data_IF_592347933296
#
_entry.id   IF_592347933296
#
_cell.length_a   1.000
_cell.length_b   1.000
_cell.length_c   1.000
_cell.angle_alpha   90.00
_cell.angle_beta   90.00
_cell.angle_gamma   90.00
#
_symmetry.space_group_name_H-M   'P 1'
#
loop_
_entity.id
_entity.type
_entity.pdbx_description
1 polymer ?
#
# COMPACT_ATOMS: atom_id res chain seq x y z
N UNK A 1 0.62 12.65 3.82
CA UNK A 1 -0.63 12.16 4.40
C UNK A 1 -1.42 12.97 5.98
N UNK A 2 -1.95 13.30 5.29
CA UNK A 2 -2.36 14.83 6.46
C UNK A 2 -3.44 13.82 7.60
N UNK A 3 -2.99 14.03 8.96
CA UNK A 3 -3.84 13.46 9.68
C UNK A 3 -5.47 13.52 9.74
N UNK A 4 -6.07 14.90 8.89
CA UNK A 4 -7.34 15.38 8.41
C UNK A 4 -8.37 14.70 7.93
N UNK A 5 -8.09 13.62 7.44
CA UNK A 5 -8.79 12.81 6.81
C UNK A 5 -9.48 11.73 6.96
N UNK A 6 -9.35 11.29 8.61
CA UNK A 6 -10.47 10.33 9.41
C UNK A 6 -11.53 11.07 10.31
N UNK A 7 -12.65 10.46 9.61
CA UNK A 7 -13.61 10.72 11.23
C UNK A 7 -14.38 8.83 11.56
N UNK A 8 -13.99 9.51 13.05
CA UNK A 8 -14.51 8.66 13.44
C UNK A 8 -16.54 8.16 13.78
N UNK A 9 -16.42 7.32 12.92
CA UNK A 9 -18.41 6.47 13.58
C UNK A 9 -17.92 4.84 13.20
N UNK A 10 -18.31 4.28 14.37
CA UNK A 10 -18.01 2.54 13.72
C UNK A 10 -18.96 2.13 12.94
N UNK A 11 -20.00 2.47 12.46
CA UNK A 11 -21.23 1.93 11.70
C UNK A 11 -20.71 2.36 10.38
N UNK A 12 -20.33 3.53 10.37
CA UNK A 12 -19.91 3.93 8.90
C UNK A 12 -18.78 2.90 8.62
N UNK A 13 -17.37 2.47 9.38
CA UNK A 13 -16.43 2.09 9.44
C UNK A 13 -16.92 0.48 8.85
N UNK A 14 -17.97 -0.08 9.70
CA UNK A 14 -18.28 -1.40 9.51
C UNK A 14 -19.03 -1.50 7.98
N UNK A 15 -19.82 -0.51 7.73
CA UNK A 15 -20.41 -0.58 6.43
C UNK A 15 -19.87 -0.33 5.19
N UNK A 16 -18.99 0.46 5.77
CA UNK A 16 -17.47 0.80 4.28
C UNK A 16 -17.08 -0.12 4.14
N UNK A 17 -16.80 -0.80 5.06
CA UNK A 17 -15.50 -2.64 4.80
C UNK A 17 -16.47 -3.45 4.55
N UNK A 18 -17.79 -3.54 4.69
CA UNK A 18 -18.49 -4.87 4.59
C UNK A 18 -19.07 -4.74 3.37
N UNK A 19 -19.20 -3.07 2.33
CA UNK A 19 -19.78 -3.42 0.98
C UNK A 19 -19.08 -3.88 0.34
N UNK A 20 -17.90 -4.03 -0.05
CA UNK A 20 -17.18 -5.20 -0.86
C UNK A 20 -17.03 -6.07 -0.69
N UNK A 21 -18.02 -6.78 0.10
CA UNK A 21 -17.62 -8.41 1.04
C UNK A 21 -19.07 -9.25 0.86
N UNK A 22 -20.23 -8.20 1.27
CA UNK A 22 -21.74 -8.71 1.70
C UNK A 22 -22.51 -7.97 0.87
N UNK A 23 -24.07 -8.33 0.37
CA UNK A 23 -25.32 -8.09 0.62
C UNK A 23 -25.74 -7.20 1.28
N UNK A 24 -26.52 -6.22 0.55
CA UNK A 24 -26.91 -5.02 1.39
C UNK A 24 -27.54 -6.02 2.51
N UNK A 25 -28.60 -6.81 2.44
CA UNK A 25 -29.81 -7.34 3.80
C UNK A 25 -28.66 -7.14 4.77
N UNK A 26 -28.07 -8.44 4.50
CA UNK A 26 -26.96 -8.94 5.64
C UNK A 26 -25.77 -8.00 6.21
N UNK A 27 -25.35 -6.63 5.23
CA UNK A 27 -25.18 -5.42 6.04
C UNK A 27 -26.19 -4.89 7.01
N UNK A 28 -27.52 -4.59 6.35
CA UNK A 28 -28.59 -3.27 7.40
C UNK A 28 -28.82 -4.80 8.56
N UNK A 29 -29.00 -6.20 8.07
CA UNK A 29 -29.26 -7.14 9.35
C UNK A 29 -28.50 -6.50 10.36
N UNK A 30 -26.94 -6.71 10.26
CA UNK A 30 -26.13 -6.95 11.01
C UNK A 30 -26.04 -5.40 11.90
N UNK A 31 -26.06 -4.38 11.03
CA UNK A 31 -25.85 -2.98 11.76
C UNK A 31 -27.03 -3.01 12.52
N UNK A 32 -28.37 -2.87 12.20
CA UNK A 32 -29.65 -2.96 13.25
C UNK A 32 -29.31 -3.74 14.09
N UNK A 33 -28.69 -5.24 14.56
CA UNK A 33 -28.89 -5.83 15.42
C UNK A 33 -27.79 -5.46 16.28
N UNK A 34 -26.69 -4.64 15.97
CA UNK A 34 -25.94 -4.33 16.97
C UNK A 34 -25.64 -3.46 16.90
N UNK A 35 -25.37 -1.97 16.33
CA UNK A 35 -25.67 -0.47 16.52
C UNK A 35 -27.02 -0.59 17.16
N UNK A 36 -27.31 0.81 18.31
CA UNK A 36 -28.15 1.47 18.48
C UNK A 36 -28.68 2.02 17.25
N UNK A 37 -29.58 2.95 17.56
CA UNK A 37 -30.72 4.14 16.99
C UNK A 37 -29.79 4.98 16.63
N UNK A 38 -29.14 5.47 17.85
CA UNK A 38 -28.55 6.69 18.15
C UNK A 38 -27.46 6.93 16.69
N UNK A 39 -26.48 5.39 17.12
CA UNK A 39 -25.21 5.39 16.06
C UNK A 39 -25.59 5.38 15.18
N UNK A 40 -26.49 4.45 14.06
CA UNK A 40 -27.37 4.52 12.41
C UNK A 40 -27.22 5.80 12.75
N UNK A 41 -28.23 7.14 13.08
CA UNK A 41 -28.39 8.35 13.24
C UNK A 41 -27.36 8.87 13.18
N UNK A 42 -26.40 8.93 13.86
CA UNK A 42 -25.59 9.49 13.60
C UNK A 42 -24.35 9.41 12.39
N UNK A 43 -24.31 8.36 12.04
CA UNK A 43 -23.80 7.80 10.95
C UNK A 43 -24.37 8.66 9.82
N UNK A 44 -25.53 7.95 9.73
CA UNK A 44 -26.56 9.04 8.56
C UNK A 44 -26.55 10.51 8.33
N UNK A 45 -26.49 10.78 9.49
CA UNK A 45 -26.20 12.54 9.42
C UNK A 45 -24.89 13.20 9.07
N UNK A 46 -24.07 12.33 9.90
CA UNK A 46 -22.35 12.42 8.87
C UNK A 46 -21.96 12.07 7.53
N UNK A 47 -22.54 10.95 7.13
CA UNK A 47 -22.49 10.53 5.69
C UNK A 47 -23.45 11.69 4.48
N UNK A 48 -24.60 12.06 5.38
CA UNK A 48 -25.49 12.93 4.20
C UNK A 48 -24.43 14.45 4.42
N UNK A 49 -24.24 14.37 5.85
CA UNK A 49 -23.45 15.68 5.93
C UNK A 49 -22.23 16.39 4.64
N UNK A 50 -21.24 15.34 4.71
CA UNK A 50 -20.23 14.65 4.16
C UNK A 50 -20.38 14.83 2.66
N UNK A 51 -21.41 14.43 2.14
CA UNK A 51 -22.06 13.80 0.64
C UNK A 51 -22.72 15.10 -0.28
N UNK A 52 -23.31 16.26 0.76
CA UNK A 52 -24.09 17.14 0.95
C UNK A 52 -25.19 17.26 0.57
N UNK A 53 -26.02 15.72 0.37
CA UNK A 53 -27.13 15.04 0.62
C UNK A 53 -28.16 15.75 1.45
N UNK A 54 -29.49 15.81 1.21
CA UNK A 54 -30.85 15.92 2.14
C UNK A 54 -31.09 14.92 2.68
N UNK A 55 -30.65 15.22 4.09
CA UNK A 55 -31.14 14.20 5.19
C UNK A 55 -32.51 13.65 5.06
N UNK A 56 -33.28 12.41 4.99
CA UNK A 56 -34.43 12.11 5.06
C UNK A 56 -34.64 10.92 6.44
N UNK A 57 -35.41 11.75 7.60
CA UNK A 57 -35.64 10.52 8.65
C UNK A 57 -37.05 9.98 8.57
N UNK A 58 -36.48 8.15 8.07
CA UNK A 58 -37.69 7.51 8.48
C UNK A 58 -38.62 7.22 9.14
N UNK A 59 -39.66 7.30 9.19
CA UNK A 59 -40.57 7.32 9.77
C UNK A 59 -41.59 6.09 10.30
N UNK A 60 -41.15 4.74 9.73
CA UNK A 60 -42.28 3.15 10.08
C UNK A 60 -41.41 2.76 11.14
N UNK A 61 -42.20 1.83 11.33
CA UNK A 61 -42.20 0.80 12.48
C UNK A 61 -40.58 0.46 12.19
N UNK A 62 -39.83 0.19 10.95
CA UNK A 62 -38.58 0.15 10.81
C UNK A 62 -37.66 0.79 10.46
N UNK A 63 -37.75 1.80 10.97
CA UNK A 63 -37.12 3.24 10.70
C UNK A 63 -35.65 3.07 10.71
N UNK A 64 -35.15 2.29 11.41
CA UNK A 64 -33.91 1.94 12.01
C UNK A 64 -33.16 1.33 10.75
N UNK A 65 -34.27 0.13 10.17
CA UNK A 65 -33.81 -0.74 9.13
C UNK A 65 -33.37 -0.13 8.11
N UNK A 66 -34.34 1.10 7.44
CA UNK A 66 -34.51 1.81 6.25
C UNK A 66 -33.91 3.03 6.43
N UNK A 67 -33.35 3.59 7.62
CA UNK A 67 -32.09 4.40 7.85
C UNK A 67 -30.83 3.60 7.28
N UNK A 68 -30.59 2.65 7.65
CA UNK A 68 -29.23 2.05 7.36
C UNK A 68 -28.97 1.60 6.07
N UNK A 69 -30.30 0.82 5.81
CA UNK A 69 -30.49 1.00 4.22
C UNK A 69 -30.31 2.26 3.15
N UNK A 70 -30.14 3.63 3.60
CA UNK A 70 -30.19 4.44 2.99
C UNK A 70 -28.55 4.91 3.02
N UNK A 71 -27.87 4.60 4.48
CA UNK A 71 -26.82 4.40 4.32
C UNK A 71 -25.83 4.02 3.17
N UNK A 72 -26.09 2.67 3.24
CA UNK A 72 -25.35 1.64 2.16
C UNK A 72 -26.02 2.18 0.78
N UNK A 73 -27.06 2.21 0.62
CA UNK A 73 -27.22 2.93 -0.34
C UNK A 73 -26.71 4.08 -1.62
N UNK A 74 -26.22 5.21 -0.13
CA UNK A 74 -25.26 6.64 -0.56
C UNK A 74 -24.13 5.99 -0.84
N UNK A 75 -23.56 4.90 0.39
CA UNK A 75 -22.32 4.78 -0.03
C UNK A 75 -22.32 4.31 -1.47
N UNK A 76 -22.68 3.11 -2.03
CA UNK A 76 -22.67 2.80 -3.04
C UNK A 76 -22.64 3.41 -4.39
N UNK A 77 -23.67 4.56 -4.30
CA UNK A 77 -23.89 5.61 -5.07
C UNK A 77 -22.41 6.36 -5.30
N UNK A 78 -21.93 6.55 -3.68
CA UNK A 78 -20.73 7.73 -3.68
C UNK A 78 -19.65 6.58 -4.71
N UNK A 79 -19.50 5.30 -4.52
CA UNK A 79 -18.33 4.08 -4.80
C UNK A 79 -18.95 4.33 -6.50
N UNK A 80 -20.47 4.62 -7.31
CA UNK A 80 -20.49 4.26 -8.23
C UNK A 80 -20.20 5.45 -9.33
N UNK A 81 -20.36 6.80 -8.36
CA UNK A 81 -19.85 8.29 -8.55
C UNK A 81 -18.47 8.71 -8.70
N UNK A 82 -17.51 8.09 -8.39
CA UNK A 82 -16.37 8.16 -7.84
C UNK A 82 -15.79 9.23 -6.86
N UNK A 83 -16.70 9.18 -6.22
CA UNK A 83 -16.90 10.74 -4.83
C UNK A 83 -15.46 10.12 -3.47
N UNK A 84 -14.87 11.26 -3.46
CA UNK A 84 -13.78 10.76 -2.91
C UNK A 84 -14.49 10.79 -0.98
N UNK A 85 -14.60 10.05 -0.40
CA UNK A 85 -15.30 9.96 1.27
C UNK A 85 -14.09 9.69 1.93
N UNK A 86 -13.98 10.56 3.14
CA UNK A 86 -13.10 10.58 4.08
C UNK A 86 -12.76 8.92 4.72
N UNK A 87 -11.81 8.31 5.50
CA UNK A 87 -11.79 7.50 6.00
C UNK A 87 -12.51 7.30 7.26
N UNK A 88 -13.47 6.55 7.03
CA UNK A 88 -14.47 5.76 8.84
C UNK A 88 -12.96 5.08 9.19
N UNK A 89 -13.23 5.66 10.69
CA UNK A 89 -12.70 4.43 11.68
C UNK A 89 -13.09 4.27 13.12
N UNK A 90 -13.01 3.36 13.76
CA UNK A 90 -13.43 3.28 15.18
C UNK A 90 -12.56 3.47 16.61
N UNK A 91 -13.42 3.82 16.94
CA UNK A 91 -12.52 3.87 18.37
C UNK A 91 -11.51 2.59 19.06
N UNK A 92 -12.63 1.72 19.39
CA UNK A 92 -12.28 0.31 19.54
C UNK A 92 -12.45 -0.74 18.73
N UNK A 93 -11.78 -2.15 19.18
CA UNK A 93 -12.27 -3.03 18.16
C UNK A 93 -13.71 -3.64 18.37
N UNK A 94 -14.24 -3.15 19.50
CA UNK A 94 -15.70 -3.55 20.14
C UNK A 94 -16.79 -2.97 19.20
N UNK A 95 -16.26 -1.91 18.71
CA UNK A 95 -17.09 -1.09 17.26
C UNK A 95 -17.16 -1.95 15.97
N UNK A 96 -16.97 -2.95 16.00
CA UNK A 96 -17.21 -3.93 15.17
C UNK A 96 -18.49 -5.03 15.56
N UNK A 97 -18.98 -5.52 14.56
CA UNK A 97 -20.37 -6.56 14.33
C UNK A 97 -18.86 -7.96 15.07
N UNK A 98 -19.88 -8.70 15.80
CA UNK A 98 -19.15 -10.24 16.14
C UNK A 98 -19.71 -10.64 14.86
N UNK A 99 -18.60 -10.59 13.75
CA UNK A 99 -18.95 -11.12 12.55
C UNK A 99 -18.30 -12.48 12.60
N UNK A 100 -19.40 -13.70 12.93
CA UNK A 100 -18.91 -15.30 12.31
C UNK A 100 -17.17 -14.99 10.98
N UNK A 101 -16.46 -15.24 11.48
CA UNK A 101 -15.58 -15.38 10.59
C UNK A 101 -14.10 -14.36 10.67
N UNK A 102 -14.77 -13.25 11.14
CA UNK A 102 -13.98 -12.11 11.42
C UNK A 102 -12.36 -12.36 12.04
N UNK A 103 -13.06 -13.10 13.50
CA UNK A 103 -11.53 -13.09 14.19
C UNK A 103 -10.46 -14.38 13.34
N UNK A 104 -11.16 -15.10 12.24
CA UNK A 104 -10.37 -16.41 11.35
C UNK A 104 -9.66 -15.27 10.26
N UNK A 105 -10.25 -14.49 9.76
CA UNK A 105 -9.91 -13.70 8.73
C UNK A 105 -9.07 -12.47 9.31
N UNK A 106 -9.17 -11.87 10.01
CA UNK A 106 -8.63 -10.81 10.91
C UNK A 106 -6.93 -11.01 11.09
N UNK A 107 -7.28 -12.55 11.94
CA UNK A 107 -6.04 -12.92 12.41
C UNK A 107 -5.01 -13.60 10.31
N UNK A 108 -5.42 -14.20 9.87
CA UNK A 108 -5.22 -13.82 8.38
C UNK A 108 -4.73 -12.86 7.72
N UNK A 109 -5.50 -11.88 7.47
CA UNK A 109 -5.55 -10.85 6.80
C UNK A 109 -4.30 -9.86 7.62
N UNK A 110 -3.82 -9.84 9.46
CA UNK A 110 -2.62 -10.06 9.42
C UNK A 110 -1.46 -10.32 9.28
N UNK A 111 -1.29 -11.92 9.39
CA UNK A 111 -0.59 -12.05 8.69
C UNK A 111 -0.07 -12.13 7.16
N UNK A 112 -1.01 -11.89 6.39
CA UNK A 112 -1.01 -11.31 5.14
C UNK A 112 -0.47 -10.01 5.01
N UNK A 113 -0.52 -9.47 6.10
CA UNK A 113 0.36 -7.55 6.00
C UNK A 113 1.51 -7.72 6.15
N UNK A 114 1.85 -8.52 7.18
CA UNK A 114 2.98 -8.70 7.73
C UNK A 114 4.07 -9.42 6.69
N UNK A 115 3.79 -10.41 5.81
CA UNK A 115 4.05 -11.24 4.73
C UNK A 115 4.25 -10.19 3.85
N UNK A 116 3.09 -9.53 3.52
CA UNK A 116 3.65 -8.35 2.52
C UNK A 116 4.61 -7.64 2.69
N UNK A 117 4.92 -7.08 4.18
CA UNK A 117 5.61 -6.16 4.34
C UNK A 117 7.25 -6.70 5.12
N UNK A 118 7.63 -7.99 5.08
CA UNK A 118 8.77 -8.66 4.96
C UNK A 118 8.94 -8.86 3.61
N UNK A 119 8.08 -9.44 2.22
CA UNK A 119 8.30 -9.38 1.01
C UNK A 119 8.82 -7.96 0.71
N UNK A 120 8.52 -6.62 0.90
CA UNK A 120 8.71 -5.47 0.70
C UNK A 120 10.06 -4.98 1.14
N UNK A 121 10.56 -5.53 2.34
CA UNK A 121 11.76 -5.77 3.10
C UNK A 121 12.35 -6.12 2.25
N UNK A 122 12.58 -7.64 1.81
CA UNK A 122 13.34 -8.21 1.49
C UNK A 122 13.91 -8.03 -0.27
N UNK A 123 12.65 -7.34 -0.65
CA UNK A 123 13.03 -6.84 -2.36
C UNK A 123 13.42 -5.31 -1.82
N UNK A 124 13.55 -4.03 -0.99
CA UNK A 124 14.68 -3.45 -0.84
C UNK A 124 15.62 -3.88 -1.05
N UNK A 125 16.40 -4.92 0.17
CA UNK A 125 17.40 -5.46 0.35
C UNK A 125 17.71 -6.28 -0.70
N UNK A 126 17.19 -6.74 -1.58
CA UNK A 126 17.31 -7.04 -3.19
C UNK A 126 17.88 -5.96 -3.81
N UNK A 127 17.43 -5.25 -3.93
CA UNK A 127 17.68 -4.25 -4.70
C UNK A 127 19.46 -3.43 -4.26
N UNK A 128 19.36 -3.32 -3.42
CA UNK A 128 20.07 -2.44 -2.77
C UNK A 128 21.45 -3.83 -2.90
N UNK A 129 21.36 -4.86 -2.83
CA UNK A 129 22.46 -5.85 -2.75
C UNK A 129 23.09 -5.78 -4.58
N UNK A 130 21.60 -5.44 -5.43
CA UNK A 130 22.18 -5.79 -7.01
C UNK A 130 22.43 -4.07 -7.12
N UNK A 131 22.15 -3.15 -6.63
CA UNK A 131 23.25 -1.69 -6.85
C UNK A 131 25.22 -2.17 -6.69
N UNK A 132 24.64 -2.25 -5.08
CA UNK A 132 26.33 -3.09 -4.91
C UNK A 132 27.11 -3.54 -5.54
N UNK A 133 26.83 -4.87 -6.24
CA UNK A 133 26.89 -5.35 -7.48
C UNK A 133 27.35 -4.86 -8.02
N UNK A 134 26.51 -4.07 -8.85
CA UNK A 134 27.24 -3.13 -10.75
C UNK A 134 28.00 -2.23 -10.30
N UNK A 135 27.78 -1.56 -8.89
CA UNK A 135 29.12 -0.85 -8.62
C UNK A 135 30.10 -1.95 -8.77
N UNK A 136 30.61 -3.03 -7.93
CA UNK A 136 31.49 -3.68 -8.21
C UNK A 136 31.97 -4.22 -9.32
N UNK A 137 31.13 -4.56 -10.39
CA UNK A 137 31.41 -4.55 -12.45
C UNK A 137 32.31 -3.37 -12.61
N UNK A 138 31.28 -2.70 -12.48
CA UNK A 138 32.12 -1.25 -12.90
C UNK A 138 33.46 -1.12 -12.30
N UNK A 139 33.63 -1.13 -11.15
CA UNK A 139 35.01 -1.01 -10.81
C UNK A 139 35.95 -2.21 -11.27
N UNK A 140 35.46 -3.46 -11.16
CA UNK A 140 36.06 -4.50 -12.18
C UNK A 140 36.71 -4.20 -13.29
N UNK A 141 35.65 -3.53 -14.48
CA UNK A 141 35.79 -3.19 -15.79
C UNK A 141 36.86 -2.24 -15.95
N UNK A 142 36.62 -1.04 -14.70
CA UNK A 142 37.64 -0.18 -15.02
C UNK A 142 38.94 -0.53 -14.46
N UNK A 143 39.37 -1.45 -13.68
CA UNK A 143 40.51 -2.03 -13.69
C UNK A 143 41.01 -2.61 -14.69
N UNK A 144 40.56 -3.79 -15.20
CA UNK A 144 40.78 -4.29 -16.69
C UNK A 144 41.32 -3.11 -17.73
N UNK A 145 40.49 -2.01 -17.85
CA UNK A 145 40.47 -1.38 -19.04
C UNK A 145 41.97 -0.73 -18.52
N UNK A 146 42.69 -0.05 -17.22
CA UNK A 146 43.87 0.44 -16.48
C UNK A 146 44.77 -0.55 -16.96
N UNK A 147 44.58 -2.20 -16.87
CA UNK A 147 45.60 -3.16 -17.17
C UNK A 147 46.01 -3.43 -18.30
N UNK A 148 44.87 -3.02 -18.79
CA UNK A 148 45.60 -3.45 -20.79
C UNK A 148 45.81 -2.39 -20.92
N UNK A 149 45.88 -0.63 -20.75
CA UNK A 149 46.73 0.13 -20.85
C UNK A 149 48.26 -0.01 -20.59
N UNK A 150 48.49 -0.48 -18.95
CA UNK A 150 49.80 -0.76 -18.60
C UNK A 150 50.46 -2.09 -19.75
N UNK A 151 49.60 -3.40 -19.81
CA UNK A 151 50.55 -4.48 -21.10
C UNK A 151 50.82 -3.26 -22.07
N UNK A 152 49.60 -2.48 -22.31
CA UNK A 152 50.21 -1.68 -24.01
C UNK A 152 51.66 -1.06 -23.88
N UNK A 153 51.47 0.28 -22.65
CA UNK A 153 52.74 0.66 -22.63
C UNK A 153 53.90 -0.43 -22.40
N UNK A 154 53.99 -1.32 -21.22
CA UNK A 154 55.10 -2.19 -21.18
C UNK A 154 55.52 -3.19 -22.61
N UNK A 155 54.66 -3.02 -23.51
CA UNK A 155 55.01 -3.77 -25.04
C UNK A 155 55.42 -2.61 -26.08
N UNK A 156 55.39 -1.39 -25.47
CA UNK A 156 56.17 -0.30 -26.29
C UNK A 156 57.58 -0.13 -25.74
N UNK A 157 57.64 0.11 -24.01
CA UNK A 157 58.59 -0.19 -23.42
C UNK A 157 59.91 -1.19 -23.91
N UNK A 158 58.83 -1.93 -23.87
CA UNK A 158 60.23 -3.42 -24.39
C UNK A 158 60.66 -3.65 -25.58
N UNK A 159 59.61 -2.87 -26.62
CA UNK A 159 60.46 -2.72 -28.12
C UNK A 159 61.46 -1.28 -27.90
N UNK A 160 60.84 -0.60 -27.84
CA UNK A 160 61.95 0.62 -27.28
C UNK A 160 63.14 -0.30 -27.05
N UNK A 161 63.39 -0.41 -25.89
CA UNK A 161 64.94 -1.27 -25.22
C UNK A 161 65.31 -1.92 -26.23
N UNK A 162 64.69 -2.93 -26.99
CA UNK A 162 64.91 -4.14 -27.81
C UNK A 162 65.63 -3.11 -29.20
N UNK A 163 65.39 -1.67 -29.77
CA UNK A 163 65.77 -1.60 -30.46
C UNK A 163 67.43 -0.44 -30.32
N UNK A 164 66.61 -0.31 -28.86
CA UNK A 164 68.19 0.63 -28.57
C UNK A 164 69.32 -0.16 -28.51
N UNK A 165 68.93 -1.29 -27.93
CA UNK A 165 70.28 -2.47 -28.01
C UNK A 165 70.70 -3.06 -29.22
N UNK A 166 70.26 -3.05 -29.75
CA UNK A 166 70.56 -3.34 -31.33
C UNK A 166 71.09 -2.43 -32.11
N UNK A 167 71.13 -0.97 -31.65
CA UNK A 167 71.60 0.03 -31.98
C UNK A 167 73.22 0.15 -31.56
N UNK A 168 73.49 -0.04 -29.93
CA UNK A 168 74.61 -0.54 -29.71
C UNK A 168 75.73 -1.53 -30.11
N UNK A 169 75.27 -2.64 -30.04
CA UNK A 169 75.40 -3.71 -30.90
C UNK A 169 76.09 -3.77 -32.82
N UNK A 170 75.70 -2.50 -33.49
CA UNK A 170 76.20 -2.03 -34.21
C UNK A 170 77.22 -1.06 -35.05
N UNK A 171 78.06 -0.59 -33.59
CA UNK A 171 78.95 0.67 -33.69
C UNK A 171 79.91 0.12 -33.38
N UNK A 172 80.20 -1.44 -33.50
CA UNK A 172 82.17 -2.07 -32.98
C UNK A 172 81.95 -2.58 -34.29
#
# INVERSE_FOLDING_TARGET
MDESDYKENSVLAYIASARQSKCKNDIVNTSVVFYEESQIKAAKELLFGIVNVKLVWRRSENKNRENCADIVDLLKKCDDEAISLPRFVTENYDGFPPVYGYDIIGGVIGNLMDEVKELKSEIKDLKDARRSNIGMLENQYFMKEELLEIKGLLKQFKQKQMFESGRRDSVI
#
